data_IF_342848698530
#
_entry.id   IF_342848698530
#
_cell.length_a   1.000
_cell.length_b   1.000
_cell.length_c   1.000
_cell.angle_alpha   90.00
_cell.angle_beta   90.00
_cell.angle_gamma   90.00
#
_symmetry.space_group_name_H-M   'P 1'
#
loop_
_entity.id
_entity.type
_entity.pdbx_description
1 polymer ?
#
# COMPACT_ATOMS: atom_id res chain seq x y z
N UNK A 1 7.24 -11.06 -21.71
CA UNK A 1 6.02 -9.76 -21.15
C UNK A 1 7.06 -9.21 -20.47
N UNK A 2 7.64 -8.17 -20.60
CA UNK A 2 8.35 -6.74 -19.85
C UNK A 2 7.88 -6.21 -18.97
N UNK A 3 7.56 -6.26 -17.67
CA UNK A 3 6.69 -5.43 -16.57
C UNK A 3 7.75 -4.07 -16.55
N UNK A 4 7.43 -3.23 -17.32
CA UNK A 4 8.15 -1.46 -16.80
C UNK A 4 8.45 -1.26 -15.20
N UNK A 5 9.41 -1.47 -14.71
CA UNK A 5 9.78 -1.17 -13.36
C UNK A 5 10.05 0.29 -13.27
N UNK A 6 8.21 1.26 -13.17
CA UNK A 6 8.55 2.48 -13.08
C UNK A 6 9.33 2.76 -11.45
N UNK A 7 10.75 2.57 -11.72
CA UNK A 7 11.23 3.32 -10.44
C UNK A 7 10.81 4.66 -9.97
N UNK A 8 9.91 5.06 -8.94
CA UNK A 8 9.57 5.83 -8.31
C UNK A 8 9.92 6.01 -7.20
N UNK A 9 10.35 7.44 -7.93
CA UNK A 9 11.93 8.20 -6.61
C UNK A 9 10.83 8.29 -5.35
N UNK A 10 9.88 7.87 -4.92
CA UNK A 10 9.00 7.69 -3.76
C UNK A 10 9.57 7.07 -2.76
N UNK A 11 9.79 7.02 -1.59
CA UNK A 11 9.77 6.11 -0.29
C UNK A 11 9.06 4.82 -0.55
N UNK A 12 9.76 4.12 -0.69
CA UNK A 12 9.18 2.63 -0.92
C UNK A 12 8.39 1.89 0.05
N UNK A 13 6.83 1.49 -0.07
CA UNK A 13 5.99 1.25 0.78
C UNK A 13 6.33 -0.06 1.52
N UNK A 14 6.28 0.00 2.64
CA UNK A 14 6.92 -1.17 3.46
C UNK A 14 5.94 -1.69 4.54
N UNK A 15 6.15 -2.70 4.83
CA UNK A 15 5.13 -3.83 5.39
C UNK A 15 4.63 -3.02 6.93
N UNK A 16 5.59 -2.47 7.62
CA UNK A 16 5.55 -1.62 8.29
C UNK A 16 4.04 -0.29 8.60
N UNK A 17 4.36 0.33 7.27
CA UNK A 17 3.41 1.09 7.10
C UNK A 17 2.14 0.70 6.42
N UNK A 18 1.90 -0.43 5.87
CA UNK A 18 1.06 -0.98 5.22
C UNK A 18 -0.14 -0.98 6.39
N UNK A 19 0.59 -2.11 7.83
CA UNK A 19 0.12 -2.58 8.89
C UNK A 19 -0.51 -1.27 9.28
N UNK A 20 0.16 -0.14 9.60
CA UNK A 20 -0.69 1.66 9.93
C UNK A 20 -1.80 2.05 9.08
N UNK A 21 -1.67 1.68 7.97
CA UNK A 21 -2.75 2.01 7.36
C UNK A 21 -3.86 1.01 8.05
N UNK A 22 -3.76 -0.28 7.61
CA UNK A 22 -4.94 -0.97 8.00
C UNK A 22 -5.38 -0.80 8.91
N UNK A 23 -4.55 -0.37 10.49
CA UNK A 23 -5.32 -0.17 11.73
C UNK A 23 -5.75 1.27 11.26
N UNK A 24 -5.79 2.31 10.73
CA UNK A 24 -6.41 3.45 10.79
C UNK A 24 -7.50 2.91 9.98
N UNK A 25 -7.60 2.28 8.91
CA UNK A 25 -8.66 2.00 7.73
C UNK A 25 -9.77 0.76 9.25
N UNK A 26 -9.48 0.12 9.69
CA UNK A 26 -10.25 -0.61 10.43
C UNK A 26 -11.00 0.30 11.48
N UNK A 27 -9.87 1.74 12.33
CA UNK A 27 -10.55 1.89 12.67
C UNK A 27 -11.62 3.03 12.57
N UNK A 28 -11.70 3.71 11.21
CA UNK A 28 -12.46 3.96 10.59
C UNK A 28 -12.92 4.11 9.36
N UNK A 29 -14.03 2.76 9.20
CA UNK A 29 -14.67 2.33 8.02
C UNK A 29 -15.01 2.79 7.18
N UNK A 30 -15.76 3.54 7.62
CA UNK A 30 -16.39 5.12 6.72
C UNK A 30 -15.60 6.05 6.31
N UNK A 31 -14.41 6.09 6.32
CA UNK A 31 -13.26 7.22 5.43
C UNK A 31 -13.47 6.70 4.36
N UNK A 32 -13.37 8.36 3.39
CA UNK A 32 -13.05 8.35 1.82
C UNK A 32 -11.82 7.15 1.61
N UNK A 33 -10.53 6.66 2.72
CA UNK A 33 -9.60 6.28 2.08
C UNK A 33 -9.96 4.41 2.29
N UNK A 34 -10.74 4.33 3.08
CA UNK A 34 -11.62 2.59 2.75
C UNK A 34 -12.01 2.37 2.33
N UNK A 35 -13.03 3.28 1.46
CA UNK A 35 -14.25 3.25 0.31
C UNK A 35 -13.64 3.34 -0.94
N UNK A 36 -12.22 3.68 -0.77
CA UNK A 36 -11.39 4.10 -2.40
C UNK A 36 -10.29 2.65 -2.18
N UNK A 37 -10.54 1.69 -1.14
CA UNK A 37 -9.56 0.64 -1.07
C UNK A 37 -8.06 0.96 -0.74
N UNK A 38 -7.61 1.92 -0.38
CA UNK A 38 -6.27 2.51 -0.12
C UNK A 38 -5.76 0.97 0.59
N UNK A 39 -5.73 0.50 1.59
CA UNK A 39 -4.99 -0.05 2.45
C UNK A 39 -4.83 -1.01 1.49
N UNK A 40 -5.66 -1.82 0.71
CA UNK A 40 -5.07 -3.16 -0.42
C UNK A 40 -4.34 -2.50 -1.45
N UNK A 41 -4.33 -1.34 -1.72
CA UNK A 41 -3.20 -0.98 -3.01
C UNK A 41 -2.00 -1.00 -1.87
N UNK A 42 -1.86 -0.59 -0.82
CA UNK A 42 -0.83 -0.15 0.49
C UNK A 42 -0.40 -1.37 0.99
N UNK A 43 -1.24 -2.99 0.55
CA UNK A 43 -0.49 -3.76 0.72
C UNK A 43 0.26 -4.72 -0.37
N UNK A 44 -0.47 -4.25 -1.72
CA UNK A 44 0.12 -4.85 -2.63
C UNK A 44 1.21 -4.08 -3.14
N UNK A 45 1.71 -2.89 -2.82
CA UNK A 45 2.82 -1.96 -2.93
C UNK A 45 4.17 -2.70 -1.72
N UNK A 46 3.22 -3.24 -0.83
CA UNK A 46 4.51 -3.37 0.20
C UNK A 46 4.98 -5.28 -0.29
N UNK A 47 4.03 -5.81 -0.88
CA UNK A 47 4.12 -7.18 -1.22
C UNK A 47 5.12 -7.13 -2.47
N UNK A 48 4.98 -5.81 -3.04
CA UNK A 48 6.29 -5.42 -4.22
C UNK A 48 7.78 -5.38 -3.58
N UNK A 49 7.06 -4.58 -2.86
CA UNK A 49 8.84 -4.30 -2.41
C UNK A 49 9.63 -4.72 -2.16
N UNK A 50 9.01 -6.12 -1.08
CA UNK A 50 9.26 -6.96 -0.65
C UNK A 50 9.46 -8.35 -1.60
N UNK A 51 9.29 -8.06 -3.22
CA UNK A 51 10.00 -9.06 -4.08
C UNK A 51 11.21 -8.56 -4.89
N UNK A 52 11.72 -6.92 -4.94
CA UNK A 52 13.02 -7.09 -5.55
C UNK A 52 13.92 -7.19 -4.17
#
# INVERSE_FOLDING_TARGET
>A
MEGRQSTSDGTPMTAQAASRIQSADARNSGSRTTTSGFAARAQSAAARTSKT
#
